data_IF_410831547561
#
_entry.id   IF_410831547561
#
_cell.length_a   1.000
_cell.length_b   1.000
_cell.length_c   1.000
_cell.angle_alpha   90.00
_cell.angle_beta   90.00
_cell.angle_gamma   90.00
#
_symmetry.space_group_name_H-M   'P 1'
#
loop_
_entity.id
_entity.type
_entity.pdbx_description
1 polymer ?
#
# COMPACT_ATOMS: atom_id res chain seq x y z
N UNK A 1 6.86 -30.45 -10.72
CA UNK A 1 7.83 -30.05 -9.52
C UNK A 1 6.44 -29.95 -8.45
N UNK A 2 5.78 -29.28 -8.45
CA UNK A 2 4.68 -28.75 -7.93
C UNK A 2 3.69 -30.04 -7.37
N UNK A 3 3.21 -31.05 -8.58
CA UNK A 3 2.96 -32.14 -8.56
C UNK A 3 3.47 -33.43 -7.61
N UNK A 4 4.44 -33.10 -7.07
CA UNK A 4 5.45 -34.31 -6.77
C UNK A 4 5.82 -33.77 -5.22
N UNK A 5 5.07 -33.19 -4.68
CA UNK A 5 4.87 -32.66 -2.81
C UNK A 5 3.35 -32.70 -2.94
N UNK A 6 2.34 -33.70 -3.64
CA UNK A 6 1.07 -33.41 -3.32
C UNK A 6 1.28 -35.14 -2.15
N UNK A 7 0.50 -34.76 -1.12
CA UNK A 7 0.71 -35.91 -0.33
C UNK A 7 -0.28 -36.66 -0.43
N UNK A 8 -0.82 -37.52 0.31
CA UNK A 8 -1.77 -38.56 0.27
C UNK A 8 -3.37 -37.95 0.86
N UNK A 9 -3.23 -37.05 1.76
CA UNK A 9 -4.64 -36.35 2.19
C UNK A 9 -4.69 -35.28 0.97
N UNK A 10 -4.08 -35.12 -0.15
CA UNK A 10 -4.15 -34.06 -0.83
C UNK A 10 -3.66 -32.58 -0.79
N UNK A 11 -3.21 -32.49 0.36
CA UNK A 11 -2.72 -31.36 1.11
C UNK A 11 -0.98 -31.18 0.04
N UNK A 12 -1.05 -29.82 -0.37
CA UNK A 12 0.14 -29.56 -0.71
C UNK A 12 1.25 -28.98 0.82
N UNK A 13 2.62 -29.29 0.90
CA UNK A 13 3.86 -28.90 1.30
C UNK A 13 5.05 -28.64 1.44
N UNK A 14 5.47 -28.02 1.54
CA UNK A 14 7.01 -27.78 1.87
C UNK A 14 7.63 -27.44 2.58
N UNK A 15 9.17 -27.79 2.79
CA UNK A 15 10.25 -27.82 4.02
C UNK A 15 11.41 -26.82 3.82
N UNK A 16 11.07 -25.32 3.40
CA UNK A 16 11.41 -24.31 3.53
C UNK A 16 11.57 -23.15 4.33
N UNK A 17 12.01 -22.69 4.88
CA UNK A 17 12.17 -21.77 6.22
C UNK A 17 11.40 -20.67 5.49
N UNK A 18 11.26 -20.52 4.09
CA UNK A 18 10.70 -18.92 3.69
C UNK A 18 8.91 -19.22 3.76
N UNK A 19 8.24 -20.13 4.01
CA UNK A 19 6.27 -19.94 4.84
C UNK A 19 6.74 -20.91 5.88
N UNK A 20 7.33 -20.86 7.03
CA UNK A 20 7.21 -21.05 8.12
C UNK A 20 6.61 -20.11 9.18
N UNK A 21 5.18 -20.18 9.03
CA UNK A 21 4.15 -19.55 9.69
C UNK A 21 3.45 -20.87 9.83
N UNK A 22 2.73 -20.93 11.19
CA UNK A 22 1.19 -21.50 11.70
C UNK A 22 0.27 -21.55 10.64
N UNK A 23 -0.13 -22.44 10.04
CA UNK A 23 -0.92 -22.30 8.90
C UNK A 23 -0.37 -21.73 7.37
N UNK A 24 0.77 -22.26 7.20
CA UNK A 24 1.32 -22.53 6.07
C UNK A 24 1.17 -23.45 5.06
N UNK A 25 0.90 -24.66 5.08
CA UNK A 25 0.66 -26.16 4.45
C UNK A 25 -1.02 -25.47 3.81
N UNK A 26 -1.96 -25.10 4.60
CA UNK A 26 -3.13 -24.27 3.92
C UNK A 26 -3.03 -23.23 3.10
N UNK A 27 -2.27 -22.46 3.47
CA UNK A 27 -2.22 -21.29 2.50
C UNK A 27 -1.29 -21.59 0.93
N UNK A 28 -0.02 -22.39 1.19
CA UNK A 28 0.44 -23.15 0.13
C UNK A 28 -0.37 -24.26 -0.78
N UNK A 29 -1.12 -25.68 -0.14
CA UNK A 29 -2.20 -25.51 -1.13
C UNK A 29 -3.31 -24.75 -1.40
N UNK A 30 -3.51 -24.24 -0.97
CA UNK A 30 -4.41 -22.89 -1.67
C UNK A 30 -3.61 -22.15 -2.94
N UNK A 31 -2.41 -21.61 -2.50
CA UNK A 31 -1.93 -21.51 -4.00
C UNK A 31 -1.52 -21.95 -4.94
N UNK A 32 -1.20 -23.42 -4.69
CA UNK A 32 -0.65 -24.66 -5.46
C UNK A 32 -2.03 -24.69 -6.60
N UNK A 33 -2.89 -24.98 -5.83
CA UNK A 33 -4.56 -25.17 -6.47
C UNK A 33 -4.90 -24.02 -7.30
N UNK A 34 -4.92 -22.54 -6.93
CA UNK A 34 -5.18 -21.92 -8.10
C UNK A 34 -4.06 -21.74 -9.17
N UNK A 35 -2.74 -22.14 -8.71
CA UNK A 35 -1.88 -21.98 -10.30
C UNK A 35 -2.25 -22.75 -10.88
N UNK A 36 -2.63 -24.32 -10.47
CA UNK A 36 -3.02 -25.68 -11.39
C UNK A 36 -4.32 -25.52 -11.86
N UNK A 37 -4.94 -24.31 -11.29
CA UNK A 37 -6.43 -23.36 -12.19
C UNK A 37 -6.04 -22.95 -13.51
N UNK A 38 -4.91 -21.97 -13.41
CA UNK A 38 -4.78 -20.76 -14.60
C UNK A 38 -3.77 -21.34 -15.55
N UNK A 39 -3.52 -23.32 -15.60
CA UNK A 39 -2.55 -23.72 -16.47
C UNK A 39 -3.84 -23.70 -17.36
N UNK A 40 -3.19 -23.98 -19.07
CA UNK A 40 -3.86 -24.05 -20.42
C UNK A 40 -5.46 -25.42 -19.91
N UNK A 41 -4.41 -26.56 -19.65
CA UNK A 41 -5.18 -27.64 -19.19
C UNK A 41 -5.16 -27.88 -17.91
N UNK A 42 -6.11 -27.44 -17.07
CA UNK A 42 -6.63 -27.76 -15.64
C UNK A 42 -6.20 -29.10 -15.34
N UNK A 43 -5.00 -29.09 -14.32
CA UNK A 43 -5.14 -30.54 -13.56
C UNK A 43 -5.85 -31.33 -12.65
N UNK A 44 -7.52 -31.53 -13.52
CA UNK A 44 -8.36 -32.31 -12.35
C UNK A 44 -8.21 -33.19 -11.38
N UNK A 45 -7.47 -34.38 -11.41
CA UNK A 45 -7.23 -35.23 -10.75
C UNK A 45 -6.36 -34.82 -9.60
N UNK A 46 -5.39 -33.75 -9.76
CA UNK A 46 -4.55 -33.42 -8.63
C UNK A 46 -5.82 -32.53 -7.70
N UNK A 47 -6.31 -31.79 -8.30
CA UNK A 47 -7.53 -30.73 -7.76
C UNK A 47 -8.44 -31.52 -7.24
N UNK A 48 -9.24 -32.26 -7.47
CA UNK A 48 -10.18 -33.51 -6.95
C UNK A 48 -9.63 -34.03 -5.98
N UNK A 49 -8.18 -34.73 -6.04
CA UNK A 49 -7.54 -35.50 -4.61
C UNK A 49 -7.34 -34.51 -3.54
N UNK A 50 -7.09 -32.65 -4.05
CA UNK A 50 -6.87 -31.77 -3.06
C UNK A 50 -7.99 -31.63 -2.24
N UNK A 51 -8.90 -31.79 -2.66
CA UNK A 51 -10.65 -31.04 -2.17
C UNK A 51 -12.00 -31.50 -2.41
N UNK A 52 -12.28 -32.50 -1.89
CA UNK A 52 -13.71 -33.31 -2.19
C UNK A 52 -15.23 -32.69 -1.78
N UNK A 53 -14.82 -31.62 -0.56
CA UNK A 53 -16.12 -31.42 -0.13
C UNK A 53 -15.99 -29.45 -0.23
N UNK A 54 -15.93 -29.34 -1.06
CA UNK A 54 -16.24 -27.68 -2.39
C UNK A 54 -17.85 -27.14 -1.66
N UNK A 55 -18.68 -27.85 -1.96
CA UNK A 55 -20.06 -27.15 -1.42
C UNK A 55 -20.14 -26.71 0.21
N UNK A 56 -19.44 -27.79 0.43
CA UNK A 56 -19.31 -27.37 1.79
C UNK A 56 -18.75 -26.21 2.35
N UNK A 57 -17.33 -26.04 2.29
CA UNK A 57 -16.44 -24.75 1.92
C UNK A 57 -17.47 -23.50 1.54
N UNK A 58 -18.21 -23.69 0.44
CA UNK A 58 -19.03 -22.61 0.01
C UNK A 58 -20.22 -22.26 1.19
N UNK A 59 -20.71 -23.18 1.45
CA UNK A 59 -22.03 -22.86 2.59
C UNK A 59 -21.02 -22.78 4.20
N UNK A 60 -19.97 -22.95 4.49
CA UNK A 60 -19.36 -22.32 5.28
C UNK A 60 -18.53 -20.69 5.01
N UNK A 61 -18.01 -20.30 4.35
CA UNK A 61 -18.05 -19.09 3.66
C UNK A 61 -18.74 -18.14 3.80
N UNK A 62 -20.17 -18.66 3.01
CA UNK A 62 -21.50 -17.73 2.93
C UNK A 62 -21.86 -17.19 4.42
N UNK A 63 -21.53 -18.33 5.31
CA UNK A 63 -22.17 -17.89 6.44
C UNK A 63 -21.60 -17.31 7.19
N UNK A 64 -20.13 -16.92 7.14
CA UNK A 64 -19.30 -16.01 8.37
C UNK A 64 -19.13 -14.44 7.12
N UNK A 65 -19.88 -14.12 6.26
CA UNK A 65 -19.98 -13.16 5.59
C UNK A 65 -20.08 -12.31 6.31
N UNK A 66 -20.10 -10.75 6.57
CA UNK A 66 -20.22 -9.48 6.86
C UNK A 66 -20.99 -9.30 5.75
N UNK A 67 -22.55 -8.19 6.43
CA UNK A 67 -23.28 -7.27 5.29
C UNK A 67 -23.79 -6.24 6.20
N UNK A 68 -23.89 -4.91 5.25
CA UNK A 68 -24.75 -3.78 5.84
C UNK A 68 -24.43 -3.07 4.33
N UNK A 69 -25.29 -2.30 4.80
CA UNK A 69 -26.10 -1.13 3.49
C UNK A 69 -25.59 -1.93 2.19
N UNK A 70 -26.01 -2.73 1.87
CA UNK A 70 -26.14 -3.71 0.47
C UNK A 70 -24.46 -4.00 -0.30
N UNK A 71 -23.92 -3.91 0.80
CA UNK A 71 -21.80 -4.42 0.70
C UNK A 71 -22.20 -6.00 1.91
N UNK A 72 -21.06 -6.53 1.17
CA UNK A 72 -20.77 -8.01 1.56
C UNK A 72 -19.43 -8.24 1.18
N UNK A 73 -18.81 -8.27 2.70
CA UNK A 73 -17.29 -8.73 2.63
C UNK A 73 -17.02 -9.92 3.69
N UNK A 74 -16.02 -10.01 3.82
CA UNK A 74 -15.42 -11.16 4.40
C UNK A 74 -13.93 -10.39 5.30
N UNK A 75 -13.84 -10.79 6.77
CA UNK A 75 -12.61 -10.43 7.67
C UNK A 75 -12.40 -11.51 8.24
N UNK A 76 -10.86 -11.40 8.84
CA UNK A 76 -10.51 -12.43 10.01
C UNK A 76 -11.20 -11.69 11.12
N UNK A 77 -11.41 -12.78 11.79
CA UNK A 77 -12.24 -13.03 13.72
C UNK A 77 -11.43 -12.72 14.13
N UNK A 78 -10.72 -11.30 14.12
CA UNK A 78 -9.44 -11.38 15.83
C UNK A 78 -10.29 -10.00 16.04
N UNK A 79 -10.47 -9.67 17.64
CA UNK A 79 -10.93 -9.43 18.53
C UNK A 79 -10.37 -7.60 18.36
N UNK A 80 -9.17 -7.44 17.48
CA UNK A 80 -8.68 -6.05 17.08
C UNK A 80 -8.69 -6.18 15.65
N UNK A 81 -9.34 -4.97 14.83
CA UNK A 81 -9.48 -5.17 13.79
C UNK A 81 -8.60 -4.97 12.95
N UNK A 82 -8.45 -6.04 11.75
CA UNK A 82 -7.38 -6.27 10.98
C UNK A 82 -7.49 -5.66 9.48
N UNK A 83 -6.61 -5.19 8.71
CA UNK A 83 -6.32 -4.00 7.66
C UNK A 83 -6.21 -5.40 6.71
N UNK A 84 -6.83 -6.16 6.51
CA UNK A 84 -6.90 -7.81 5.77
C UNK A 84 -8.41 -8.08 4.82
N UNK A 85 -9.24 -7.24 5.24
CA UNK A 85 -10.42 -7.27 4.06
C UNK A 85 -10.12 -7.18 3.06
N UNK A 86 -9.82 -6.51 2.42
CA UNK A 86 -9.89 -6.83 1.13
C UNK A 86 -9.20 -8.18 -0.10
N UNK A 87 -8.24 -8.67 0.78
CA UNK A 87 -7.75 -9.51 0.17
C UNK A 87 -8.86 -10.68 0.26
N UNK A 88 -9.38 -11.60 1.78
CA UNK A 88 -10.00 -12.00 2.34
C UNK A 88 -11.24 -12.00 1.19
N UNK A 89 -11.91 -11.02 0.90
CA UNK A 89 -13.10 -10.68 0.24
C UNK A 89 -13.13 -10.77 -1.05
N UNK A 90 -11.52 -10.62 -2.07
CA UNK A 90 -11.20 -10.87 -3.11
C UNK A 90 -11.23 -12.18 -3.43
N UNK A 91 -10.88 -12.77 -2.63
CA UNK A 91 -10.75 -14.56 -2.55
C UNK A 91 -11.75 -15.29 -2.54
N UNK A 92 -12.63 -14.85 -1.70
CA UNK A 92 -13.99 -15.39 -1.55
C UNK A 92 -14.62 -14.43 -2.78
N UNK A 93 -14.21 -13.69 -2.95
CA UNK A 93 -15.47 -13.50 -4.61
C UNK A 93 -14.92 -14.26 -5.53
N UNK A 94 -13.87 -14.81 -5.90
CA UNK A 94 -13.05 -15.63 -7.07
C UNK A 94 -13.71 -16.63 -6.90
N UNK A 95 -13.56 -17.31 -5.13
CA UNK A 95 -14.23 -18.36 -5.30
C UNK A 95 -15.87 -18.59 -5.36
N UNK A 96 -16.40 -17.60 -4.99
CA UNK A 96 -17.88 -17.55 -5.59
C UNK A 96 -18.56 -17.71 -6.71
N UNK A 97 -17.67 -17.15 -7.63
CA UNK A 97 -17.54 -16.73 -9.08
C UNK A 97 -16.86 -17.84 -9.86
N UNK A 98 -16.11 -18.60 -9.25
CA UNK A 98 -16.14 -19.86 -9.77
C UNK A 98 -17.53 -21.10 -9.95
N UNK A 99 -18.25 -20.94 -9.12
CA UNK A 99 -19.32 -21.84 -9.09
C UNK A 99 -20.49 -21.72 -10.31
N UNK A 100 -20.94 -22.43 -11.23
CA UNK A 100 -21.61 -22.58 -12.12
C UNK A 100 -23.04 -21.91 -12.31
N UNK A 101 -23.72 -21.60 -10.86
CA UNK A 101 -24.76 -20.95 -10.55
C UNK A 101 -25.64 -19.91 -10.33
N UNK A 102 -24.32 -18.82 -10.55
CA UNK A 102 -24.07 -17.38 -9.60
C UNK A 102 -24.46 -16.70 -10.88
N UNK A 103 -25.50 -15.86 -10.61
CA UNK A 103 -26.00 -14.45 -11.08
C UNK A 103 -25.30 -13.20 -10.72
N UNK A 104 -25.08 -12.15 -11.62
CA UNK A 104 -24.29 -11.06 -11.07
C UNK A 104 -24.57 -10.56 -9.92
N UNK A 105 -26.05 -10.42 -9.33
CA UNK A 105 -26.71 -10.03 -8.23
C UNK A 105 -26.17 -10.61 -7.11
N UNK A 106 -25.80 -11.98 -6.75
CA UNK A 106 -24.85 -12.47 -5.79
C UNK A 106 -23.41 -11.92 -5.48
N UNK A 107 -22.88 -11.12 -6.65
CA UNK A 107 -21.52 -11.07 -6.58
C UNK A 107 -21.26 -9.38 -6.59
N UNK A 108 -22.98 -8.93 -6.85
CA UNK A 108 -22.17 -7.38 -7.18
C UNK A 108 -22.47 -6.16 -5.70
N UNK A 109 -23.12 -6.59 -4.57
CA UNK A 109 -22.69 -6.68 -3.51
C UNK A 109 -21.05 -6.32 -2.92
N UNK A 110 -20.54 -7.47 -2.87
CA UNK A 110 -19.00 -7.96 -2.97
C UNK A 110 -18.12 -6.60 -3.79
N UNK A 111 -18.47 -6.79 -5.41
CA UNK A 111 -17.98 -6.23 -6.61
C UNK A 111 -17.92 -4.52 -5.66
N UNK A 112 -19.15 -4.05 -5.40
CA UNK A 112 -19.06 -2.89 -4.62
C UNK A 112 -18.60 -2.09 -3.63
N UNK A 113 -18.48 -3.08 -2.82
CA UNK A 113 -17.73 -3.00 -1.57
C UNK A 113 -16.38 -3.14 -1.77
N UNK A 114 -15.51 -3.84 -2.62
CA UNK A 114 -14.55 -3.72 -3.11
C UNK A 114 -13.96 -2.46 -3.87
N UNK A 115 -14.90 -2.05 -4.82
CA UNK A 115 -14.46 -1.05 -5.60
C UNK A 115 -14.39 0.25 -4.59
N UNK A 116 -15.37 0.12 -3.77
CA UNK A 116 -15.31 1.30 -1.93
C UNK A 116 -13.70 1.23 -1.60
N UNK A 117 -13.23 0.18 -1.62
CA UNK A 117 -11.66 0.01 -0.82
C UNK A 117 -10.59 0.54 -1.64
N UNK A 118 -10.77 0.67 -3.00
CA UNK A 118 -9.99 1.07 -4.28
C UNK A 118 -9.59 2.51 -3.68
N UNK A 119 -8.35 2.88 -4.22
CA UNK A 119 -7.36 4.45 -3.83
C UNK A 119 -7.49 4.88 -5.25
N UNK A 120 -7.00 6.28 -4.89
CA UNK A 120 -7.08 7.25 -6.76
C UNK A 120 -6.35 6.65 -7.63
N UNK A 121 -5.22 6.24 -6.89
CA UNK A 121 -4.34 5.57 -8.16
C UNK A 121 -4.97 4.63 -8.75
N UNK A 122 -6.00 3.68 -8.07
CA UNK A 122 -6.77 2.41 -8.70
C UNK A 122 -5.79 1.57 -8.15
N UNK A 123 -4.96 1.15 -6.77
CA UNK A 123 -4.37 0.15 -6.17
C UNK A 123 -5.22 0.41 -4.69
N UNK A 124 -4.71 -1.25 -4.15
CA UNK A 124 -5.78 -1.82 -2.78
C UNK A 124 -3.87 -1.45 -2.27
N UNK A 125 -3.40 -0.52 -2.09
CA UNK A 125 -2.37 -0.29 -0.65
C UNK A 125 -1.22 -1.16 -0.56
N UNK A 126 -1.52 -2.40 -0.80
CA UNK A 126 -0.68 -3.51 -0.87
C UNK A 126 -1.01 -4.21 -2.43
N UNK A 127 0.89 -4.88 -2.57
CA UNK A 127 0.72 -5.31 -4.12
C UNK A 127 -0.19 -6.94 -3.89
N UNK A 128 0.07 -7.46 -2.36
CA UNK A 128 -1.14 -8.51 -2.84
C UNK A 128 -2.25 -8.27 -2.68
N UNK A 129 -2.70 -7.23 -1.96
CA UNK A 129 -4.52 -6.93 -2.26
C UNK A 129 -4.70 -5.97 -3.41
N UNK A 130 -3.75 -5.72 -4.46
CA UNK A 130 -3.96 -4.85 -5.39
C UNK A 130 -3.75 -5.90 -6.82
N UNK A 131 -2.85 -7.37 -6.95
CA UNK A 131 -3.03 -8.03 -7.33
C UNK A 131 -4.08 -9.12 -7.45
N UNK A 132 -4.84 -9.44 -6.16
CA UNK A 132 -5.76 -10.23 -5.89
C UNK A 132 -6.82 -9.64 -6.31
N UNK A 133 -7.37 -8.37 -5.74
CA UNK A 133 -8.29 -7.63 -6.09
C UNK A 133 -8.38 -7.05 -7.47
N UNK A 134 -7.68 -6.20 -7.82
CA UNK A 134 -7.54 -6.12 -9.49
C UNK A 134 -8.21 -7.06 -10.51
N UNK A 135 -7.72 -8.75 -9.97
CA UNK A 135 -7.92 -10.02 -10.80
C UNK A 135 -9.53 -10.34 -10.03
N UNK A 136 -10.04 -10.01 -9.01
CA UNK A 136 -11.15 -10.28 -9.11
C UNK A 136 -12.28 -9.44 -9.56
N UNK A 137 -12.03 -8.11 -9.58
CA UNK A 137 -12.65 -7.41 -10.41
C UNK A 137 -12.69 -7.62 -12.11
N UNK A 138 -11.33 -7.90 -12.45
CA UNK A 138 -11.78 -7.99 -13.92
C UNK A 138 -12.52 -9.34 -14.22
N UNK A 139 -12.28 -10.36 -13.84
CA UNK A 139 -12.68 -11.61 -13.70
C UNK A 139 -14.39 -11.85 -13.55
N UNK A 140 -14.56 -10.68 -12.58
CA UNK A 140 -15.91 -10.67 -12.35
C UNK A 140 -16.82 -9.57 -13.94
N UNK A 141 -16.18 -8.46 -14.69
CA UNK A 141 -16.36 -7.82 -15.38
C UNK A 141 -16.42 -9.07 -16.74
N UNK A 142 -15.28 -9.45 -16.58
CA UNK A 142 -15.43 -10.72 -17.88
C UNK A 142 -16.52 -11.39 -18.15
N UNK A 143 -16.93 -12.00 -16.89
CA UNK A 143 -17.41 -13.29 -16.75
C UNK A 143 -19.45 -12.91 -17.11
N UNK A 144 -19.79 -11.62 -16.14
CA UNK A 144 -20.99 -10.89 -16.32
C UNK A 144 -21.07 -10.02 -17.53
N UNK A 145 -20.01 -9.23 -18.71
CA UNK A 145 -20.12 -8.35 -19.20
C UNK A 145 -20.23 -7.09 -18.86
N UNK A 146 -19.71 -6.03 -18.72
CA UNK A 146 -19.60 -4.81 -18.15
C UNK A 146 -20.45 -4.29 -19.97
N UNK A 147 -21.72 -3.38 -19.89
CA UNK A 147 -22.15 -2.42 -20.72
C UNK A 147 -21.48 -1.23 -20.60
N UNK A 148 -20.91 -0.51 -21.01
CA UNK A 148 -20.59 0.73 -20.99
C UNK A 148 -21.66 1.83 -21.22
N UNK A 149 -22.43 1.62 -19.87
CA UNK A 149 -23.32 2.98 -20.15
C UNK A 149 -23.01 4.36 -19.85
N UNK A 150 -23.12 4.55 -20.50
CA UNK A 150 -22.71 6.50 -20.67
C UNK A 150 -23.54 7.24 -19.49
N UNK A 151 -22.74 7.76 -18.77
CA UNK A 151 -23.12 7.85 -17.56
C UNK A 151 -23.12 9.36 -17.73
N UNK A 152 -24.30 10.70 -17.26
CA UNK A 152 -24.46 11.89 -17.37
C UNK A 152 -24.64 12.47 -16.19
N UNK A 153 -23.64 12.86 -15.22
CA UNK A 153 -23.57 13.39 -14.39
C UNK A 153 -23.56 15.36 -14.22
N UNK A 154 -24.66 16.07 -14.03
CA UNK A 154 -24.46 17.26 -13.84
C UNK A 154 -24.48 17.68 -11.99
N UNK A 155 -23.13 18.29 -12.04
CA UNK A 155 -23.18 19.11 -10.70
C UNK A 155 -23.24 20.77 -10.65
N UNK A 156 -24.40 20.87 -9.90
CA UNK A 156 -24.34 22.67 -9.90
C UNK A 156 -24.56 23.04 -8.90
N UNK A 157 -23.77 24.30 -8.43
CA UNK A 157 -23.68 25.26 -7.11
C UNK A 157 -24.19 26.37 -7.84
N UNK A 158 -24.77 27.92 -6.97
CA UNK A 158 -24.60 28.91 -7.17
C UNK A 158 -23.74 29.81 -8.25
N UNK A 159 -22.95 29.44 -8.34
CA UNK A 159 -21.73 29.59 -8.53
C UNK A 159 -21.02 29.06 -9.83
N UNK A 160 -21.25 27.60 -10.20
CA UNK A 160 -20.69 26.87 -11.18
C UNK A 160 -21.91 25.55 -11.35
N UNK A 161 -21.78 25.58 -12.87
CA UNK A 161 -22.79 24.63 -13.09
C UNK A 161 -21.80 23.75 -14.75
N UNK A 162 -21.47 23.00 -14.08
CA UNK A 162 -20.90 21.56 -14.59
C UNK A 162 -21.74 20.54 -15.19
N UNK A 163 -21.28 19.84 -16.61
CA UNK A 163 -21.97 19.03 -16.94
C UNK A 163 -21.09 17.61 -17.20
N UNK A 164 -20.81 16.53 -16.82
CA UNK A 164 -20.44 16.04 -17.35
C UNK A 164 -20.78 14.74 -17.59
N UNK A 165 -19.94 13.81 -19.13
CA UNK A 165 -20.62 12.68 -19.83
C UNK A 165 -19.67 11.79 -19.16
N UNK A 166 -19.43 11.21 -18.43
CA UNK A 166 -18.55 9.98 -18.53
C UNK A 166 -18.65 8.54 -19.30
N UNK A 167 -17.98 8.88 -20.21
CA UNK A 167 -17.58 7.75 -21.06
C UNK A 167 -16.65 6.63 -20.82
N UNK A 168 -16.19 7.72 -19.39
CA UNK A 168 -14.79 6.84 -18.15
C UNK A 168 -14.56 7.32 -16.96
N UNK A 169 -14.17 6.23 -16.02
CA UNK A 169 -14.28 6.68 -14.98
C UNK A 169 -12.70 7.09 -14.51
N UNK A 170 -12.32 7.99 -13.75
CA UNK A 170 -11.00 8.77 -14.09
C UNK A 170 -11.15 9.60 -12.85
N UNK A 171 -10.53 8.85 -11.88
CA UNK A 171 -10.47 9.23 -10.26
C UNK A 171 -10.03 11.16 -10.38
N UNK A 172 -10.57 11.94 -9.71
CA UNK A 172 -10.98 13.19 -9.70
C UNK A 172 -9.58 13.64 -8.46
N UNK A 173 -8.70 14.13 -9.01
CA UNK A 173 -7.50 14.99 -8.19
C UNK A 173 -7.96 15.99 -7.31
N UNK A 174 -7.90 16.31 -5.95
CA UNK A 174 -8.35 17.64 -5.52
C UNK A 174 -6.82 18.29 -5.30
N UNK A 175 -6.25 19.46 -5.99
CA UNK A 175 -4.95 20.11 -5.62
C UNK A 175 -5.31 20.72 -4.79
N UNK A 176 -4.37 20.46 -3.38
CA UNK A 176 -4.07 21.38 -1.95
C UNK A 176 -3.64 22.69 -3.14
N UNK A 177 -4.01 24.02 -2.00
CA UNK A 177 -3.72 25.13 -2.31
C UNK A 177 -1.93 25.58 -2.24
N UNK A 178 -1.59 26.15 -3.16
CA UNK A 178 0.28 26.30 -2.74
C UNK A 178 0.43 26.58 -1.31
N UNK A 179 -0.15 27.04 -0.67
CA UNK A 179 -0.05 27.90 0.66
C UNK A 179 -0.31 26.87 1.48
N UNK A 180 -0.43 25.15 1.33
CA UNK A 180 -0.96 24.28 2.42
C UNK A 180 0.29 24.33 3.28
N UNK A 181 0.71 24.70 4.65
CA UNK A 181 1.09 24.30 5.63
C UNK A 181 1.46 23.23 6.26
N UNK A 182 0.29 22.69 6.66
CA UNK A 182 0.77 21.31 7.05
C UNK A 182 -0.65 20.32 6.86
N UNK A 183 -0.70 18.83 6.71
CA UNK A 183 -1.52 18.11 6.88
C UNK A 183 -1.76 16.98 7.70
N UNK A 184 -2.60 17.28 8.95
CA UNK A 184 -3.02 16.06 10.02
C UNK A 184 -3.73 15.38 9.32
N UNK A 185 -3.61 14.15 9.55
CA UNK A 185 -4.13 12.70 9.46
C UNK A 185 -4.98 12.69 11.06
N UNK A 186 -6.42 12.39 10.98
CA UNK A 186 -6.93 12.31 12.02
C UNK A 186 -6.56 10.55 13.36
N UNK A 187 -5.54 10.02 12.63
CA UNK A 187 -5.21 8.75 12.93
C UNK A 187 -3.85 8.47 12.27
N UNK A 188 -2.74 9.21 12.26
CA UNK A 188 -1.60 8.71 11.98
C UNK A 188 -1.06 6.86 12.12
N UNK A 189 -0.66 6.26 11.12
CA UNK A 189 0.26 5.37 11.86
C UNK A 189 1.80 5.31 11.83
N UNK A 190 1.95 6.67 11.66
CA UNK A 190 3.65 6.42 11.29
C UNK A 190 3.95 8.19 12.32
N UNK A 191 4.50 8.84 13.30
CA UNK A 191 5.00 10.20 13.79
C UNK A 191 6.48 10.13 12.91
N UNK A 192 6.27 11.14 12.11
CA UNK A 192 7.63 11.47 11.66
C UNK A 192 7.92 13.01 12.46
N UNK A 193 9.39 13.11 12.62
CA UNK A 193 10.09 14.20 13.14
C UNK A 193 11.27 15.00 12.72
N UNK A 194 11.51 15.93 12.44
CA UNK A 194 12.35 16.18 11.35
C UNK A 194 13.28 17.55 12.30
N UNK A 195 14.23 17.33 12.07
CA UNK A 195 15.65 18.62 12.97
C UNK A 195 16.58 18.51 11.59
N UNK A 196 16.70 20.09 11.43
CA UNK A 196 17.55 20.40 10.74
C UNK A 196 18.81 21.01 11.68
N UNK A 197 20.00 20.60 11.45
CA UNK A 197 21.09 20.96 12.05
C UNK A 197 22.17 21.48 10.92
N UNK A 198 21.83 22.85 10.65
CA UNK A 198 22.94 23.77 9.89
C UNK A 198 24.39 23.57 10.37
N UNK A 199 24.90 23.06 9.64
CA UNK A 199 26.57 23.10 9.46
C UNK A 199 27.41 24.37 9.54
N UNK A 200 28.26 24.90 9.95
CA UNK A 200 28.89 26.52 10.20
C UNK A 200 29.21 26.81 8.74
N UNK A 201 28.95 26.11 7.50
CA UNK A 201 29.01 26.38 6.37
C UNK A 201 27.83 26.30 5.06
N UNK A 202 27.63 27.21 4.91
CA UNK A 202 26.50 27.27 3.99
C UNK A 202 25.96 26.59 3.05
N UNK A 203 26.90 25.67 2.33
CA UNK A 203 26.83 24.73 1.19
C UNK A 203 26.62 23.48 1.77
N UNK A 204 26.64 22.77 2.78
CA UNK A 204 26.13 21.85 4.00
C UNK A 204 24.93 21.79 4.96
N UNK A 205 24.32 20.47 4.55
CA UNK A 205 23.66 20.69 5.87
C UNK A 205 23.30 19.37 6.30
N UNK A 206 22.72 19.06 7.45
CA UNK A 206 22.21 17.83 7.97
C UNK A 206 21.24 17.28 8.68
N UNK A 207 20.06 16.73 7.84
CA UNK A 207 18.85 16.68 8.37
C UNK A 207 18.61 15.35 9.40
N UNK A 208 18.32 15.55 10.73
CA UNK A 208 18.01 14.31 11.41
C UNK A 208 16.42 14.19 11.25
N UNK A 209 16.08 12.79 10.77
CA UNK A 209 14.93 12.17 10.54
C UNK A 209 14.29 11.28 11.78
N UNK A 210 13.96 11.65 12.53
CA UNK A 210 13.26 10.48 13.27
C UNK A 210 11.61 9.82 13.29
N UNK A 211 11.68 8.58 13.27
CA UNK A 211 10.55 7.86 12.25
C UNK A 211 10.14 7.12 13.78
N UNK A 212 9.00 7.08 13.88
CA UNK A 212 8.24 6.01 15.16
C UNK A 212 7.19 5.13 14.31
N UNK A 213 6.81 4.44 14.69
CA UNK A 213 5.73 3.60 14.43
C UNK A 213 4.44 3.86 15.57
N UNK A 214 3.55 4.53 15.09
CA UNK A 214 2.45 5.23 16.27
C UNK A 214 1.06 4.45 16.18
N UNK A 215 1.30 3.27 15.49
CA UNK A 215 -0.19 2.19 15.02
C UNK A 215 -1.12 2.15 16.72
N UNK A 216 -2.36 1.73 16.46
CA UNK A 216 -2.82 1.04 17.87
C UNK A 216 -3.12 -0.24 17.77
N UNK A 217 -3.41 -0.67 16.39
CA UNK A 217 -3.76 -1.97 16.34
C UNK A 217 -2.32 -3.20 16.50
N UNK A 218 -1.20 -2.62 15.75
CA UNK A 218 -0.47 -3.90 15.66
C UNK A 218 1.03 -2.74 16.61
N UNK A 219 2.00 -3.90 16.83
CA UNK A 219 3.26 -3.75 17.99
C UNK A 219 4.12 -3.38 17.07
N UNK A 220 4.73 -3.44 15.61
CA UNK A 220 5.64 -2.92 14.73
C UNK A 220 5.07 -2.95 13.50
N UNK A 221 5.41 -2.15 12.62
CA UNK A 221 5.33 -1.94 11.18
C UNK A 221 6.30 -3.25 10.41
N UNK A 222 5.30 -3.62 9.35
CA UNK A 222 6.37 -4.56 8.28
C UNK A 222 7.55 -3.72 8.01
N UNK A 223 7.87 -4.00 6.58
CA UNK A 223 8.93 -3.28 5.99
C UNK A 223 8.55 -2.08 5.43
N UNK A 224 8.93 -1.00 5.76
CA UNK A 224 8.87 0.24 5.77
C UNK A 224 9.79 1.16 4.76
N UNK A 225 8.99 2.29 3.70
CA UNK A 225 10.27 2.93 3.45
C UNK A 225 9.69 4.28 3.68
N UNK A 226 11.09 5.51 3.66
CA UNK A 226 11.18 6.14 3.82
C UNK A 226 11.88 7.31 3.13
N UNK A 227 10.71 8.33 2.08
CA UNK A 227 11.50 8.97 1.14
C UNK A 227 11.90 10.67 1.44
N UNK A 228 13.01 11.17 1.61
CA UNK A 228 12.94 12.32 2.07
C UNK A 228 13.46 12.91 0.67
N UNK A 229 12.61 13.55 0.68
CA UNK A 229 12.81 15.25 -0.47
C UNK A 229 13.61 16.08 -0.12
N UNK A 230 14.57 16.62 -1.01
CA UNK A 230 15.99 17.78 -0.45
C UNK A 230 15.39 18.99 -1.04
N UNK A 231 15.80 19.81 -0.78
CA UNK A 231 15.40 21.38 -1.06
C UNK A 231 16.03 21.25 -2.24
N UNK A 232 15.08 22.06 -3.67
CA UNK A 232 16.01 22.29 -4.61
C UNK A 232 17.35 23.46 -4.26
N UNK A 233 18.30 22.34 -5.06
CA UNK A 233 19.66 23.17 -4.98
C UNK A 233 20.54 22.43 -4.31
N UNK A 234 19.86 21.67 -3.63
CA UNK A 234 20.51 20.14 -2.72
C UNK A 234 20.78 18.69 -3.54
N UNK A 235 21.87 18.20 -3.19
CA UNK A 235 22.13 16.50 -3.69
C UNK A 235 22.42 16.06 -2.45
N UNK A 236 22.41 14.59 -2.36
CA UNK A 236 22.29 14.04 -1.17
C UNK A 236 24.11 13.80 -1.19
N UNK A 237 24.36 14.03 0.19
CA UNK A 237 25.86 13.52 0.26
C UNK A 237 26.19 11.75 0.19
N UNK A 238 26.63 10.75 -1.00
CA UNK A 238 26.38 9.38 -0.98
C UNK A 238 27.43 8.75 0.10
N UNK A 239 28.60 9.67 0.35
CA UNK A 239 29.74 9.32 1.53
C UNK A 239 29.26 9.15 2.48
N UNK A 240 27.94 9.88 2.97
CA UNK A 240 27.44 9.96 5.00
C UNK A 240 26.39 8.62 4.59
N UNK A 241 26.16 7.54 3.54
CA UNK A 241 25.08 6.55 4.03
C UNK A 241 25.53 5.60 4.59
N UNK A 242 27.07 5.73 5.49
CA UNK A 242 27.34 4.42 5.45
C UNK A 242 26.70 4.82 7.51
N UNK A 243 26.63 6.18 7.99
CA UNK A 243 25.76 6.24 8.89
C UNK A 243 24.66 5.90 8.93
N UNK A 244 23.92 5.83 7.90
CA UNK A 244 23.03 5.80 7.57
C UNK A 244 22.34 4.03 7.71
N UNK A 245 23.36 3.30 7.41
CA UNK A 245 23.65 1.54 6.90
C UNK A 245 23.39 1.35 8.49
N UNK A 246 24.12 2.24 9.48
CA UNK A 246 24.90 1.72 10.66
C UNK A 246 24.00 1.89 11.68
N UNK A 247 22.24 2.50 11.37
CA UNK A 247 20.98 2.65 11.94
C UNK A 247 20.88 1.12 12.00
N UNK A 248 20.58 0.78 13.67
CA UNK A 248 19.94 -0.53 13.55
C UNK A 248 17.88 -0.49 12.74
N UNK A 249 17.73 -1.62 12.11
CA UNK A 249 16.71 -1.64 11.50
C UNK A 249 16.69 -1.24 10.24
N UNK A 250 17.82 -0.85 9.35
CA UNK A 250 18.13 -0.12 8.19
C UNK A 250 18.29 -1.20 6.87
N UNK A 251 17.86 -2.02 6.68
CA UNK A 251 18.13 -2.43 5.53
C UNK A 251 19.25 -2.35 4.64
N UNK A 252 18.85 -1.11 3.23
CA UNK A 252 18.99 -0.01 2.53
C UNK A 252 18.89 1.29 2.51
N UNK A 253 19.77 1.93 1.58
CA UNK A 253 19.71 3.42 1.14
C UNK A 253 20.26 3.79 -0.20
N UNK A 254 18.96 4.11 -0.61
CA UNK A 254 19.20 4.34 -2.17
C UNK A 254 18.75 5.87 -2.51
N UNK A 255 18.75 5.95 -3.74
CA UNK A 255 18.69 7.90 -4.17
C UNK A 255 17.54 7.48 -5.24
N UNK A 256 16.79 8.45 -5.61
CA UNK A 256 16.50 8.70 -6.94
C UNK A 256 16.70 10.31 -7.82
N UNK A 257 15.97 10.70 -8.90
CA UNK A 257 15.94 12.24 -9.08
C UNK A 257 17.48 12.58 -9.32
N UNK A 258 18.35 12.41 -9.82
CA UNK A 258 19.63 12.64 -9.66
C UNK A 258 20.10 13.41 -8.43
N UNK A 259 19.95 12.45 -7.37
CA UNK A 259 19.98 12.40 -5.60
C UNK A 259 19.33 13.24 -5.14
N UNK A 260 18.34 14.04 -5.69
CA UNK A 260 17.89 14.73 -4.64
C UNK A 260 16.62 14.22 -3.60
N UNK A 261 16.41 13.20 -3.63
CA UNK A 261 15.49 12.60 -2.91
C UNK A 261 16.23 10.95 -2.90
N UNK A 262 16.64 11.11 -1.59
CA UNK A 262 16.77 9.75 -0.46
C UNK A 262 15.72 9.00 0.03
N UNK A 263 16.17 7.48 -0.52
CA UNK A 263 15.23 6.49 -0.06
C UNK A 263 15.87 5.77 1.41
N UNK A 264 15.35 5.28 2.23
CA UNK A 264 15.75 4.83 3.23
C UNK A 264 14.73 3.65 3.31
N UNK A 265 15.12 1.75 3.22
CA UNK A 265 14.10 0.97 3.85
C UNK A 265 14.79 0.34 5.15
N UNK A 266 13.66 0.56 5.38
CA UNK A 266 13.48 -0.28 7.26
C UNK A 266 13.16 -1.92 7.26
N UNK A 267 13.67 -2.67 7.89
CA UNK A 267 13.13 -4.04 8.07
C UNK A 267 11.78 -4.28 8.66
N UNK A 268 11.79 -3.61 9.59
CA UNK A 268 10.70 -2.90 10.29
C UNK A 268 11.01 -1.91 11.82
N UNK A 269 9.78 -1.79 11.50
CA UNK A 269 9.56 -0.06 12.82
C UNK A 269 8.56 -1.03 14.26
N UNK A 270 9.78 -0.91 15.45
CA UNK A 270 8.63 -1.17 16.27
C UNK A 270 7.88 -0.21 17.03
N UNK A 271 7.16 -0.18 17.68
CA UNK A 271 6.08 0.96 18.12
C UNK A 271 6.64 1.02 19.79
N UNK A 272 6.13 2.39 20.00
CA UNK A 272 7.28 3.21 20.99
C UNK A 272 8.65 2.95 20.95
N UNK A 273 9.37 2.53 19.37
CA UNK A 273 10.92 3.01 19.29
C UNK A 273 10.73 3.76 17.98
N UNK A 274 11.58 5.39 18.89
CA UNK A 274 12.03 5.79 17.99
C UNK A 274 13.41 5.60 16.90
N UNK A 275 13.26 5.67 15.51
CA UNK A 275 14.72 5.97 14.51
C UNK A 275 14.95 7.05 14.08
N UNK A 276 15.83 7.06 14.21
CA UNK A 276 16.53 8.51 13.86
C UNK A 276 17.52 8.71 12.66
N UNK A 277 17.63 9.07 11.46
CA UNK A 277 18.28 8.94 9.97
C UNK A 277 18.85 10.13 10.17
N UNK A 278 20.20 10.68 10.01
CA UNK A 278 21.27 11.67 9.64
C UNK A 278 20.91 11.36 8.04
N UNK A 279 20.51 11.95 7.58
CA UNK A 279 20.65 12.87 6.21
C UNK A 279 21.34 13.91 5.83
N UNK A 280 22.52 13.54 5.01
CA UNK A 280 23.44 14.73 4.60
C UNK A 280 23.26 15.51 3.59
N UNK A 281 23.76 16.59 3.02
CA UNK A 281 23.23 16.78 1.63
C UNK A 281 24.16 18.31 1.00
N UNK A 282 24.70 18.42 0.61
CA UNK A 282 25.63 20.02 -0.31
C UNK A 282 25.01 20.46 -1.14
N UNK A 283 24.76 21.98 -1.31
CA UNK A 283 24.61 23.18 -2.01
C UNK A 283 24.96 22.28 -3.93
N UNK A 284 24.43 22.14 -3.95
CA UNK A 284 24.48 21.84 -5.75
C UNK A 284 23.98 23.62 -6.75
N UNK A 285 23.10 23.69 -6.19
CA UNK A 285 22.53 25.62 -6.76
C UNK A 285 22.65 26.28 -5.98
N UNK A 286 22.77 27.72 -6.42
CA UNK A 286 22.11 28.67 -5.41
C UNK A 286 20.77 28.66 -5.80
N UNK A 287 19.89 28.55 -4.98
CA UNK A 287 18.21 28.92 -5.21
C UNK A 287 17.87 29.62 -3.96
N UNK A 288 16.91 30.76 -4.51
CA UNK A 288 16.43 31.76 -3.85
C UNK A 288 15.14 31.75 -3.49
N UNK A 289 14.22 31.80 -2.67
CA UNK A 289 12.82 31.36 -2.16
C UNK A 289 12.78 30.03 -2.23
N UNK A 290 13.52 28.92 -1.37
CA UNK A 290 13.40 27.16 -1.21
C UNK A 290 11.73 27.25 -0.32
N UNK A 291 11.35 26.69 -1.38
CA UNK A 291 9.29 26.14 -0.64
C UNK A 291 10.24 24.90 0.19
N UNK A 292 8.97 24.95 1.41
CA UNK A 292 8.86 23.14 2.11
C UNK A 292 9.41 22.15 1.09
N UNK A 293 9.63 21.34 1.71
CA UNK A 293 10.30 19.68 1.63
C UNK A 293 9.74 18.72 2.33
N UNK A 294 9.62 17.56 1.72
CA UNK A 294 8.51 16.29 2.12
C UNK A 294 9.78 15.65 2.47
N UNK A 295 8.90 14.85 3.88
CA UNK A 295 9.81 13.43 3.94
C UNK A 295 8.29 12.64 4.30
N UNK A 296 8.12 11.79 3.61
CA UNK A 296 7.20 10.41 3.41
C UNK A 296 7.64 9.30 4.17
N UNK A 297 6.87 8.33 4.74
CA UNK A 297 7.17 7.15 5.39
C UNK A 297 6.10 6.12 4.63
N UNK A 298 6.26 5.70 4.38
CA UNK A 298 4.85 4.41 4.35
C UNK A 298 5.30 2.83 4.25
N UNK A 299 4.30 1.89 4.38
CA UNK A 299 4.46 0.56 4.36
C UNK A 299 4.17 -0.14 3.58
N UNK A 300 3.97 -1.65 3.45
CA UNK A 300 3.37 -2.19 2.41
C UNK A 300 2.23 -2.29 2.45
N UNK A 301 1.39 -2.02 3.72
CA UNK A 301 -0.02 -2.17 3.70
C UNK A 301 -0.82 -0.58 3.31
N UNK A 302 -0.40 0.50 2.65
CA UNK A 302 -1.16 1.42 2.45
C UNK A 302 -1.06 2.28 3.84
N UNK A 303 -0.33 1.93 4.67
CA UNK A 303 -0.21 3.28 6.02
C UNK A 303 1.05 4.01 5.66
N UNK A 304 0.43 5.36 5.65
CA UNK A 304 1.68 6.38 5.69
C UNK A 304 1.18 7.54 6.27
N UNK A 305 2.67 8.47 6.59
CA UNK A 305 2.73 9.31 7.11
C UNK A 305 3.53 10.80 6.29
N UNK A 306 3.08 12.27 6.06
CA UNK A 306 3.83 13.05 5.49
C UNK A 306 4.27 13.85 6.67
N UNK A 307 5.48 14.68 6.15
CA UNK A 307 6.08 15.62 7.40
C UNK A 307 6.50 16.41 6.42
N UNK A 308 6.45 18.19 6.71
CA UNK A 308 7.11 19.33 6.23
C UNK A 308 8.24 19.88 6.34
N UNK A 309 9.25 20.05 6.22
CA UNK A 309 10.53 21.01 6.68
C UNK A 309 10.71 21.53 5.70
N UNK A 310 11.67 22.79 6.61
CA UNK A 310 11.60 23.90 5.70
C UNK A 310 13.06 24.78 5.53
N UNK A 311 13.96 24.74 5.03
CA UNK A 311 15.66 25.67 5.76
C UNK A 311 15.52 26.77 5.42
N UNK A 312 15.76 27.52 6.86
CA UNK A 312 15.89 29.04 6.88
C UNK A 312 17.10 29.31 6.69
N UNK A 313 17.45 29.60 5.12
CA UNK A 313 18.13 30.14 4.99
C UNK A 313 18.75 31.84 5.88
N UNK A 314 19.68 31.68 7.06
CA UNK A 314 20.30 32.87 7.44
C UNK A 314 20.73 34.19 6.24
N UNK A 315 19.55 35.21 5.66
CA UNK A 315 20.65 36.15 5.26
C UNK A 315 21.05 36.96 5.82
N UNK A 316 22.25 36.72 5.31
CA UNK A 316 23.77 37.47 5.63
C UNK A 316 23.74 38.36 5.35
N UNK A 317 23.45 39.86 5.79
CA UNK A 317 24.08 40.99 5.86
C UNK A 317 24.19 40.88 4.02
N UNK A 318 23.42 41.41 3.55
CA UNK A 318 23.47 42.81 2.61
C UNK A 318 23.44 44.36 3.47
N UNK A 319 24.88 44.48 3.82
CA UNK A 319 25.50 45.78 3.68
C UNK A 319 25.89 46.39 3.09
N UNK A 320 24.55 47.02 2.30
CA UNK A 320 25.29 48.23 1.09
C UNK A 320 25.89 48.99 1.23
N UNK A 321 27.70 48.96 0.80
CA UNK A 321 28.49 50.21 0.78
C UNK A 321 28.01 50.95 -0.39
#
# INVERSE_FOLDING_TARGET
FLLSRQHEDGSFREDFKYFSRSGSSILFTSSVLLALQKQATPNTVAKNKAYPEFDKLVSQLRSVAKQENDEIWWTEDVQNGSPQDVEITSYALLALMALKADKPESAISTVRWLLAQRNIHGDFESSQKTVVGLTALIEFAEKWGYQLNAWEVSISNEDISERLVACNLLTQTVNFPLDTKRLEEANPSFGIQTTLKSGSLSSKMELVVCVEFVERSTNASNMAVMEVSLPSGYSADKSSFKRIRDVEGVGSVDTKNEDSVVIVYFESLAKNESKCIPVEAYRTLEVTNLKPSIVVIYDNYGRKATEYYQLELELGDFKGT
#
